data_IF_540117063999
#
_entry.id   IF_540117063999
#
_cell.length_a   1.000
_cell.length_b   1.000
_cell.length_c   1.000
_cell.angle_alpha   90.00
_cell.angle_beta   90.00
_cell.angle_gamma   90.00
#
_symmetry.space_group_name_H-M   'P 1'
#
loop_
_entity.id
_entity.type
_entity.pdbx_description
1 polymer ?
#
# COMPACT_ATOMS: atom_id res chain seq x y z
N UNK A 1 -54.81 16.49 29.39
CA UNK A 1 -55.63 15.55 28.88
C UNK A 1 -55.74 15.61 27.43
N UNK A 2 -55.34 14.65 26.48
CA UNK A 2 -55.03 13.97 26.26
C UNK A 2 -53.97 13.21 25.46
N UNK A 3 -53.22 12.76 25.83
CA UNK A 3 -52.03 12.32 24.45
C UNK A 3 -52.51 11.56 23.69
N UNK A 4 -52.80 11.50 22.33
CA UNK A 4 -53.42 10.51 21.39
C UNK A 4 -51.78 9.93 20.98
N UNK A 5 -51.38 8.81 21.32
CA UNK A 5 -50.63 8.13 20.64
C UNK A 5 -50.89 7.12 19.73
N UNK A 6 -50.54 7.40 18.67
CA UNK A 6 -50.68 5.98 17.40
C UNK A 6 -49.48 5.34 17.19
N UNK A 7 -49.63 4.30 17.14
CA UNK A 7 -48.26 3.44 16.65
C UNK A 7 -47.58 3.21 15.78
N UNK A 8 -46.11 3.18 15.37
CA UNK A 8 -45.00 2.07 14.64
C UNK A 8 -46.81 2.10 13.48
N UNK A 9 -46.19 2.30 12.15
CA UNK A 9 -46.37 1.56 10.96
C UNK A 9 -44.60 1.43 10.37
N UNK A 10 -43.77 0.05 10.51
CA UNK A 10 -43.05 -0.13 9.90
C UNK A 10 -42.50 0.37 8.88
N UNK A 11 -41.21 0.78 8.83
CA UNK A 11 -41.10 0.87 6.94
C UNK A 11 -40.88 -0.54 6.42
N UNK A 12 -41.66 -0.18 5.76
CA UNK A 12 -41.58 -1.20 4.38
C UNK A 12 -40.20 -2.18 4.32
N UNK A 13 -39.73 -2.77 4.13
CA UNK A 13 -38.87 -3.56 3.46
C UNK A 13 -38.73 -3.74 2.34
N UNK A 14 -37.90 -3.26 1.22
CA UNK A 14 -37.82 -3.60 0.14
C UNK A 14 -38.38 -5.22 -0.68
N UNK A 15 -39.39 -4.81 -1.34
CA UNK A 15 -39.72 -6.05 -1.64
C UNK A 15 -38.45 -7.14 -2.46
N UNK A 16 -38.21 -8.59 -2.03
CA UNK A 16 -37.55 -9.61 -2.25
C UNK A 16 -37.59 -9.45 -3.81
N UNK A 17 -36.18 -9.83 -4.37
CA UNK A 17 -36.16 -9.62 -6.23
C UNK A 17 -36.46 -11.09 -6.70
N UNK A 18 -37.27 -10.67 -7.43
CA UNK A 18 -38.31 -11.99 -7.86
C UNK A 18 -37.43 -13.13 -8.32
N UNK A 19 -37.79 -14.52 -8.62
CA UNK A 19 -37.09 -15.56 -8.62
C UNK A 19 -36.92 -15.37 -10.10
N UNK A 20 -37.05 -14.91 -10.99
CA UNK A 20 -37.14 -15.04 -12.34
C UNK A 20 -35.96 -14.06 -12.63
N UNK A 21 -35.70 -13.06 -12.12
CA UNK A 21 -35.03 -12.16 -12.16
C UNK A 21 -33.28 -12.76 -11.11
N UNK A 22 -33.27 -13.62 -10.36
CA UNK A 22 -32.54 -14.56 -9.90
C UNK A 22 -32.09 -15.21 -10.52
N UNK A 23 -32.72 -16.00 -11.55
CA UNK A 23 -32.48 -16.89 -12.27
C UNK A 23 -32.24 -16.53 -14.13
N UNK A 24 -31.81 -15.12 -13.90
CA UNK A 24 -31.58 -14.78 -15.32
C UNK A 24 -30.29 -14.18 -15.40
N UNK A 25 -30.00 -13.84 -13.73
CA UNK A 25 -28.63 -13.52 -13.24
C UNK A 25 -27.80 -14.90 -13.46
N UNK A 26 -27.91 -15.63 -12.79
CA UNK A 26 -27.35 -16.86 -12.93
C UNK A 26 -27.44 -18.04 -14.35
N UNK A 27 -27.94 -17.28 -15.00
CA UNK A 27 -28.42 -17.92 -16.72
C UNK A 27 -27.33 -17.18 -17.35
N UNK A 28 -26.85 -16.07 -16.81
CA UNK A 28 -25.55 -15.12 -17.61
C UNK A 28 -24.51 -15.07 -16.77
N UNK A 29 -24.29 -15.86 -15.88
CA UNK A 29 -22.70 -15.90 -15.43
C UNK A 29 -21.99 -16.80 -16.10
N UNK A 30 -21.91 -16.42 -17.55
CA UNK A 30 -20.45 -17.23 -18.44
C UNK A 30 -19.52 -17.07 -17.39
N UNK A 31 -18.72 -18.55 -17.39
CA UNK A 31 -17.91 -19.13 -16.28
C UNK A 31 -16.37 -18.53 -17.57
N UNK A 32 -16.36 -17.10 -16.67
CA UNK A 32 -15.45 -16.69 -16.34
C UNK A 32 -13.86 -18.09 -16.27
N UNK A 33 -13.47 -18.67 -16.81
CA UNK A 33 -11.95 -19.96 -16.75
C UNK A 33 -11.34 -18.52 -15.81
N UNK A 34 -11.06 -18.66 -14.68
CA UNK A 34 -10.28 -18.02 -14.10
C UNK A 34 -8.66 -18.86 -14.22
N UNK A 35 -8.09 -18.94 -15.22
CA UNK A 35 -6.71 -19.37 -15.31
C UNK A 35 -6.26 -19.31 -13.90
N UNK A 36 -5.87 -20.18 -13.17
CA UNK A 36 -4.90 -20.59 -12.25
C UNK A 36 -3.80 -19.36 -12.29
N UNK A 37 -4.07 -18.41 -11.40
CA UNK A 37 -2.76 -17.93 -11.79
C UNK A 37 -1.72 -18.22 -11.38
N UNK A 38 -0.52 -18.43 -12.55
CA UNK A 38 0.30 -18.91 -12.44
C UNK A 38 1.18 -18.67 -10.94
N UNK A 39 1.59 -19.46 -10.15
CA UNK A 39 2.44 -19.00 -9.02
C UNK A 39 3.51 -17.53 -9.24
N UNK A 40 3.81 -16.76 -8.56
CA UNK A 40 4.62 -15.99 -9.02
C UNK A 40 6.27 -16.79 -9.27
N UNK A 41 6.51 -16.78 -10.20
CA UNK A 41 8.04 -17.56 -10.38
C UNK A 41 9.16 -16.94 -9.45
N UNK A 42 9.50 -18.08 -8.57
CA UNK A 42 10.11 -18.05 -7.57
C UNK A 42 11.56 -17.02 -7.76
N UNK A 43 11.07 -15.64 -7.79
CA UNK A 43 12.27 -15.08 -7.72
C UNK A 43 13.26 -15.15 -6.80
N UNK A 44 14.68 -16.42 -7.49
CA UNK A 44 15.48 -16.73 -6.72
C UNK A 44 16.36 -15.02 -6.35
N UNK A 45 16.24 -15.29 -4.95
CA UNK A 45 16.88 -14.39 -4.54
C UNK A 45 18.42 -14.25 -4.49
N UNK A 46 19.15 -13.48 -5.22
CA UNK A 46 20.64 -13.67 -4.79
C UNK A 46 21.14 -13.84 -3.42
N UNK A 47 21.82 -14.75 -3.01
CA UNK A 47 22.13 -15.55 -1.44
C UNK A 47 23.29 -14.31 -0.60
N UNK A 48 23.68 -13.02 -1.34
CA UNK A 48 24.84 -11.67 -1.31
C UNK A 48 23.83 -10.67 -1.91
N UNK A 49 23.50 -10.00 -1.47
CA UNK A 49 22.99 -8.52 -2.11
C UNK A 49 24.08 -7.84 -2.93
N UNK A 50 23.31 -7.52 -4.03
CA UNK A 50 24.23 -6.85 -5.52
C UNK A 50 25.15 -5.63 -4.47
N UNK A 51 24.62 -4.65 -3.47
CA UNK A 51 25.02 -3.99 -2.96
C UNK A 51 25.94 -3.90 -2.30
N UNK A 52 26.16 -5.42 -1.16
CA UNK A 52 27.10 -5.30 -0.74
C UNK A 52 28.75 -5.87 -1.02
N UNK A 53 28.74 -5.66 -2.23
CA UNK A 53 29.86 -5.39 -3.32
C UNK A 53 30.80 -3.94 -3.50
N UNK A 54 29.50 -2.75 -3.13
CA UNK A 54 29.49 -1.62 -3.36
C UNK A 54 30.31 -0.93 -2.33
N UNK A 55 30.85 0.25 -2.52
CA UNK A 55 31.59 1.27 -1.39
C UNK A 55 30.23 2.20 -1.05
N UNK A 56 30.42 2.45 0.05
CA UNK A 56 29.55 3.10 0.81
C UNK A 56 29.01 4.00 1.03
N UNK A 57 30.74 4.67 0.80
CA UNK A 57 31.48 5.84 0.41
C UNK A 57 31.77 6.97 -0.19
N UNK A 58 31.11 6.03 -1.96
CA UNK A 58 31.50 6.35 -2.88
C UNK A 58 30.93 7.17 -3.07
N UNK A 59 31.61 8.49 -4.09
CA UNK A 59 31.15 9.37 -5.05
C UNK A 59 29.73 9.41 -5.17
N UNK A 60 28.46 10.21 -5.14
CA UNK A 60 27.05 10.31 -6.22
C UNK A 60 27.03 10.39 -7.61
N UNK A 61 26.45 9.26 -8.14
CA UNK A 61 27.12 8.97 -9.65
C UNK A 61 24.85 9.55 -10.19
N UNK A 62 24.33 9.23 -9.40
CA UNK A 62 22.73 9.28 -9.30
C UNK A 62 21.99 10.13 -9.11
N UNK A 63 21.01 10.64 -9.61
CA UNK A 63 20.35 11.82 -8.87
C UNK A 63 18.81 11.07 -8.39
N UNK A 64 18.27 11.58 -7.38
CA UNK A 64 16.68 10.59 -7.68
C UNK A 64 15.86 12.01 -7.23
N UNK A 65 14.67 12.02 -8.23
CA UNK A 65 13.69 12.53 -8.30
C UNK A 65 12.27 12.16 -7.63
N UNK A 66 11.67 13.23 -6.56
CA UNK A 66 10.63 12.56 -6.27
C UNK A 66 9.42 13.89 -6.24
N UNK A 67 8.56 12.94 -6.60
CA UNK A 67 7.54 14.09 -6.77
C UNK A 67 6.47 14.15 -5.35
N UNK A 68 6.52 15.06 -4.99
CA UNK A 68 5.91 15.49 -3.32
C UNK A 68 4.76 16.28 -3.19
N UNK A 69 3.73 15.88 -3.00
CA UNK A 69 2.71 16.93 -2.26
C UNK A 69 2.83 17.91 -1.79
N UNK A 70 2.58 18.85 -1.50
CA UNK A 70 2.27 19.90 -0.19
C UNK A 70 2.83 19.45 1.00
N UNK A 71 2.02 18.73 1.77
CA UNK A 71 1.99 17.99 2.79
C UNK A 71 3.74 17.98 3.25
N UNK A 72 3.64 16.57 2.32
CA UNK A 72 5.38 15.74 2.21
C UNK A 72 6.62 17.17 2.03
N UNK A 73 6.28 17.76 1.27
CA UNK A 73 7.14 19.06 1.34
C UNK A 73 7.54 19.95 2.18
N UNK A 74 6.41 20.23 3.23
CA UNK A 74 6.40 20.96 4.36
C UNK A 74 7.12 20.15 5.37
N UNK A 75 6.49 18.64 5.49
CA UNK A 75 7.19 17.52 6.73
C UNK A 75 8.79 17.89 6.46
N UNK A 76 9.07 17.55 5.21
CA UNK A 76 10.25 16.91 4.58
C UNK A 76 11.11 18.65 5.04
N UNK A 77 10.94 19.48 4.81
CA UNK A 77 11.70 20.93 5.16
C UNK A 77 11.67 21.47 6.51
N UNK A 78 10.66 21.08 7.35
CA UNK A 78 10.89 21.18 8.88
C UNK A 78 11.41 19.89 9.53
N UNK A 79 11.73 18.97 9.05
CA UNK A 79 12.62 17.54 9.49
C UNK A 79 14.23 18.71 9.30
N UNK A 80 14.64 19.14 8.03
CA UNK A 80 15.52 19.82 7.41
C UNK A 80 16.09 20.68 7.89
N UNK A 81 15.01 21.89 8.73
CA UNK A 81 15.64 22.73 9.38
C UNK A 81 15.75 22.48 10.89
N UNK A 82 14.64 21.64 11.08
CA UNK A 82 15.38 20.84 13.13
C UNK A 82 17.00 20.24 13.30
N UNK A 83 17.83 19.61 11.61
CA UNK A 83 19.18 19.47 11.68
C UNK A 83 19.86 20.11 11.35
N UNK A 84 19.59 21.17 10.42
CA UNK A 84 20.46 21.95 9.99
C UNK A 84 20.88 20.96 8.68
N UNK A 85 20.31 20.74 7.90
CA UNK A 85 21.08 20.18 6.77
C UNK A 85 19.63 20.67 6.10
N UNK A 86 20.40 19.96 4.39
CA UNK A 86 18.96 19.98 3.16
C UNK A 86 18.59 19.26 3.37
N UNK A 87 17.04 18.93 2.25
CA UNK A 87 16.33 18.62 2.49
C UNK A 87 16.73 17.19 1.60
N UNK A 88 17.59 16.99 0.82
CA UNK A 88 18.11 15.95 0.07
C UNK A 88 19.07 15.35 0.89
N UNK A 89 19.75 16.17 2.10
CA UNK A 89 20.48 15.12 3.24
C UNK A 89 19.58 14.28 4.23
N UNK A 90 18.63 15.04 4.59
CA UNK A 90 17.68 14.42 5.31
C UNK A 90 17.09 13.62 4.52
N UNK A 91 15.90 13.64 3.25
CA UNK A 91 15.95 12.20 2.85
C UNK A 91 17.26 11.07 2.67
N UNK A 92 18.40 11.32 2.30
CA UNK A 92 19.07 9.97 2.44
C UNK A 92 19.37 9.54 3.47
N UNK A 93 19.60 10.55 4.54
CA UNK A 93 19.49 9.82 6.32
C UNK A 93 18.04 8.91 6.76
N UNK A 94 16.98 9.30 5.80
CA UNK A 94 16.29 8.98 6.67
C UNK A 94 15.62 7.48 5.49
N UNK A 95 16.19 7.44 4.47
CA UNK A 95 15.85 6.70 2.81
C UNK A 95 16.43 5.26 3.24
N UNK A 96 17.98 6.25 3.15
CA UNK A 96 18.71 4.57 3.49
C UNK A 96 19.07 3.60 4.02
N UNK A 97 18.94 4.33 5.37
CA UNK A 97 18.74 2.81 6.51
C UNK A 97 17.07 2.07 6.48
N UNK A 98 15.73 2.75 5.91
CA UNK A 98 15.01 2.36 6.25
C UNK A 98 14.82 1.06 4.74
N UNK A 99 15.34 1.35 3.59
CA UNK A 99 15.44 0.48 2.07
C UNK A 99 16.64 -0.74 3.12
N UNK A 100 17.85 -0.31 3.46
CA UNK A 100 18.51 -1.38 4.08
C UNK A 100 17.45 -2.46 5.02
N UNK A 101 16.62 -2.18 5.64
CA UNK A 101 15.79 -2.56 6.93
C UNK A 101 14.68 -3.12 5.88
N UNK A 102 13.96 -2.96 5.05
CA UNK A 102 13.29 -3.76 4.01
C UNK A 102 13.95 -4.61 3.43
N UNK A 103 15.03 -3.96 3.31
CA UNK A 103 15.96 -5.36 2.44
C UNK A 103 16.47 -6.37 3.32
N UNK A 104 16.47 -6.35 4.19
CA UNK A 104 17.13 -7.40 4.92
C UNK A 104 15.63 -8.22 5.75
N UNK A 105 14.24 -7.60 5.83
CA UNK A 105 13.28 -8.15 6.03
C UNK A 105 12.91 -8.90 4.92
N UNK A 106 12.92 -8.86 3.84
CA UNK A 106 12.91 -9.22 2.19
C UNK A 106 13.76 -10.97 2.40
N UNK A 107 15.11 -10.27 2.49
CA UNK A 107 15.92 -11.84 2.89
C UNK A 107 15.73 -12.73 4.14
N UNK A 108 14.61 -12.71 4.85
CA UNK A 108 14.79 -13.34 5.78
C UNK A 108 15.97 -13.38 7.35
N UNK A 109 16.43 -12.22 7.26
CA UNK A 109 17.61 -11.70 8.01
C UNK A 109 16.59 -10.78 9.19
N UNK A 110 15.70 -11.41 9.93
CA UNK A 110 15.02 -10.68 10.89
C UNK A 110 15.54 -11.63 12.31
N UNK A 111 16.62 -11.19 13.02
CA UNK A 111 17.76 -11.72 13.82
C UNK A 111 16.65 -11.47 14.52
N UNK A 112 15.94 -12.62 15.73
CA UNK A 112 15.92 -12.61 16.56
C UNK A 112 16.66 -12.38 17.53
#
# INVERSE_FOLDING_TARGET
>A
MKFKSKPEALRALPDLPDPADVARFAAGAGTRTVEPAALPEMTVVPSVPPWEKLDKDAKPLSGLNLRLNAYEHELLKFLAESDDRSIQQTIKRLLIPAAESAAAAIRGDSSS
#
